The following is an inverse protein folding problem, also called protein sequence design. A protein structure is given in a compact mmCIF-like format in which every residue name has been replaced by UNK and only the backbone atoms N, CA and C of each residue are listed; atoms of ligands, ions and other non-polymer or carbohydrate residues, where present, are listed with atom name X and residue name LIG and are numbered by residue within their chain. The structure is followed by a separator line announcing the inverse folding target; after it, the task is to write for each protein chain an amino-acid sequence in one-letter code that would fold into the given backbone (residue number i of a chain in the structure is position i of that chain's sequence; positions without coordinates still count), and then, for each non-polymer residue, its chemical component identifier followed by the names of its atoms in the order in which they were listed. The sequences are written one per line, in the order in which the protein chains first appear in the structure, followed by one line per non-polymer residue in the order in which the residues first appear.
data_IF_808114186839
#
_entry.id   IF_808114186839
#
_cell.length_a   1.000
_cell.length_b   1.000
_cell.length_c   1.000
_cell.angle_alpha   90.00
_cell.angle_beta   90.00
_cell.angle_gamma   90.00
#
_symmetry.space_group_name_H-M   'P 1'
#
loop_
_entity.id
_entity.type
_entity.pdbx_description
1 polymer ?
#
# COMPACT_ATOMS: atom_id res chain seq x y z
N UNK A 1 29.13 7.09 23.25
CA UNK A 1 28.83 5.45 23.14
C UNK A 1 28.85 5.06 23.95
N UNK A 2 27.66 4.51 24.66
CA UNK A 2 27.97 3.56 25.41
C UNK A 2 27.21 2.35 25.25
N UNK A 3 27.71 1.35 24.69
CA UNK A 3 27.48 0.37 24.43
C UNK A 3 28.09 -0.66 25.17
N UNK A 4 28.41 -0.52 26.41
CA UNK A 4 28.85 -1.49 27.25
C UNK A 4 28.54 -1.91 28.44
N UNK A 5 27.22 -2.12 28.75
CA UNK A 5 27.23 -2.91 30.46
C UNK A 5 26.03 -4.43 30.27
N UNK A 6 25.95 -5.51 30.19
CA UNK A 6 25.09 -6.54 29.84
C UNK A 6 24.40 -7.11 31.30
N UNK A 7 23.93 -5.92 32.11
CA UNK A 7 23.93 -6.04 33.45
C UNK A 7 23.07 -5.43 33.54
N UNK A 8 21.58 -4.96 33.39
CA UNK A 8 20.38 -5.36 33.64
C UNK A 8 19.01 -5.01 32.53
N UNK A 9 19.24 -6.45 31.92
CA UNK A 9 18.22 -6.21 30.64
C UNK A 9 17.19 -6.30 31.04
N UNK A 10 16.70 -7.23 32.25
CA UNK A 10 15.31 -7.27 32.62
C UNK A 10 14.29 -6.68 32.85
N UNK A 11 14.88 -5.42 34.06
CA UNK A 11 14.26 -4.59 34.66
C UNK A 11 14.43 -3.29 33.72
N UNK A 12 15.07 -3.40 32.53
CA UNK A 12 15.29 -2.63 31.47
C UNK A 12 14.12 -2.21 30.48
N UNK A 13 14.02 -3.81 29.96
CA UNK A 13 13.06 -4.47 29.21
C UNK A 13 11.65 -4.12 29.51
N UNK A 14 11.19 -4.44 31.20
CA UNK A 14 9.79 -4.33 31.52
C UNK A 14 9.76 -3.05 31.36
N UNK A 15 10.66 -2.13 31.69
CA UNK A 15 10.32 -0.63 32.15
C UNK A 15 10.05 0.35 30.81
N UNK A 16 10.60 -0.45 29.62
CA UNK A 16 10.85 0.08 28.33
C UNK A 16 9.94 -0.54 27.17
N UNK A 17 9.52 -1.84 28.26
CA UNK A 17 8.04 -2.84 27.44
C UNK A 17 8.40 -2.97 26.01
N UNK A 18 10.30 -3.33 25.40
CA UNK A 18 10.65 -3.89 24.88
C UNK A 18 11.18 -5.67 24.92
N UNK A 19 11.33 -6.38 24.12
CA UNK A 19 11.93 -7.92 23.56
C UNK A 19 13.12 -7.78 24.00
N UNK A 20 13.97 -8.64 24.43
CA UNK A 20 15.44 -9.35 24.02
C UNK A 20 15.41 -9.54 22.51
N UNK A 21 14.47 -9.70 21.93
CA UNK A 21 14.29 -10.41 20.66
C UNK A 21 14.50 -8.80 19.41
N UNK A 22 13.65 -7.75 20.26
CA UNK A 22 13.73 -6.58 19.64
C UNK A 22 14.98 -6.25 19.72
N UNK A 23 15.35 -5.83 20.62
CA UNK A 23 17.18 -5.34 20.86
C UNK A 23 18.10 -6.08 20.05
N UNK A 24 18.02 -7.58 20.00
CA UNK A 24 19.27 -8.47 18.86
C UNK A 24 18.76 -8.12 17.74
N UNK A 25 17.26 -7.82 17.43
CA UNK A 25 16.97 -6.86 15.42
C UNK A 25 17.18 -5.85 15.52
N UNK A 26 17.37 -4.54 16.61
CA UNK A 26 17.94 -3.38 16.15
C UNK A 26 19.35 -3.49 16.23
N UNK A 27 19.92 -3.75 16.97
CA UNK A 27 21.58 -4.08 17.04
C UNK A 27 22.01 -5.00 15.41
N UNK A 28 21.23 -6.03 15.32
CA UNK A 28 21.78 -6.60 13.79
C UNK A 28 21.74 -5.54 12.80
N UNK A 29 20.13 -5.10 12.59
CA UNK A 29 20.31 -3.78 11.84
C UNK A 29 21.01 -2.75 11.79
N UNK A 30 21.60 -2.18 12.64
CA UNK A 30 22.66 -1.30 13.06
C UNK A 30 23.61 -2.02 12.27
N UNK A 31 24.64 -2.94 12.20
CA UNK A 31 25.21 -3.47 11.80
C UNK A 31 25.21 -3.67 10.27
N UNK A 32 23.96 -4.10 9.63
CA UNK A 32 24.16 -4.79 8.41
C UNK A 32 23.50 -3.23 7.80
N UNK A 33 22.72 -2.33 8.03
CA UNK A 33 21.84 -1.46 7.56
C UNK A 33 22.45 0.00 8.13
N UNK A 34 23.15 -0.11 9.13
CA UNK A 34 23.34 0.86 9.33
C UNK A 34 22.58 2.11 10.70
N UNK A 35 23.12 2.39 11.06
CA UNK A 35 22.48 3.25 12.39
C UNK A 35 20.70 3.85 12.13
N UNK A 36 21.11 4.75 11.02
CA UNK A 36 19.47 5.36 10.66
C UNK A 36 18.68 4.31 10.62
N UNK A 37 19.12 3.51 9.97
CA UNK A 37 18.15 2.33 9.20
C UNK A 37 17.33 1.62 10.36
N UNK A 38 18.36 1.53 11.89
CA UNK A 38 18.01 0.59 12.60
C UNK A 38 16.97 1.49 13.51
N UNK A 39 16.89 2.80 13.12
CA UNK A 39 15.87 3.35 14.14
C UNK A 39 15.18 3.95 13.23
N UNK A 40 14.75 4.07 11.66
CA UNK A 40 13.38 4.28 11.15
C UNK A 40 12.68 2.81 10.75
N UNK A 41 11.74 2.86 10.66
CA UNK A 41 10.63 1.94 10.06
C UNK A 41 11.39 2.10 8.68
N UNK A 42 10.85 0.39 8.34
CA UNK A 42 11.04 -0.10 6.87
C UNK A 42 9.79 0.41 6.07
N UNK A 43 10.28 1.15 4.76
CA UNK A 43 9.53 1.80 3.64
C UNK A 43 7.95 0.36 3.60
N UNK A 44 6.82 0.75 3.87
CA UNK A 44 5.70 -0.29 3.58
C UNK A 44 4.87 0.15 2.24
N UNK A 45 5.71 0.09 0.88
CA UNK A 45 4.72 0.51 -0.23
C UNK A 45 3.65 0.76 -0.37
N UNK A 46 2.72 -0.23 0.34
CA UNK A 46 1.24 -0.41 0.21
C UNK A 46 0.94 -1.48 -1.12
N UNK A 47 -0.08 -1.93 -1.38
CA UNK A 47 -0.25 -2.72 -2.46
C UNK A 47 -0.15 -1.75 -4.03
N UNK A 48 0.46 -2.00 -4.98
CA UNK A 48 0.51 -1.40 -5.95
C UNK A 48 -0.90 -1.07 -6.84
N UNK A 49 -1.37 -0.10 -7.09
CA UNK A 49 -2.33 0.11 -7.59
C UNK A 49 -2.66 -0.67 -8.93
N UNK A 50 -3.75 -1.41 -9.17
CA UNK A 50 -4.33 -2.54 -10.43
C UNK A 50 -4.52 -1.76 -12.05
N UNK A 51 -4.49 -0.24 -12.09
CA UNK A 51 -4.31 0.45 -13.49
C UNK A 51 -3.32 1.38 -13.17
N UNK A 52 -2.87 1.33 -14.45
CA UNK A 52 -2.01 2.62 -15.19
C UNK A 52 -2.39 4.18 -15.04
N UNK A 53 -1.55 4.79 -14.93
CA UNK A 53 -2.11 5.79 -14.81
C UNK A 53 -3.20 6.29 -16.38
N UNK A 54 -2.25 5.18 -17.90
CA UNK A 54 -2.56 5.08 -19.03
C UNK A 54 -4.30 4.51 -19.05
N UNK A 55 -3.88 3.94 -18.65
CA UNK A 55 -5.42 3.00 -18.38
C UNK A 55 -6.66 3.60 -17.57
N UNK A 56 -6.22 4.21 -16.19
CA UNK A 56 -7.18 5.05 -15.60
C UNK A 56 -7.95 6.11 -16.88
N UNK A 57 -6.90 6.87 -17.26
CA UNK A 57 -7.51 8.11 -18.10
C UNK A 57 -8.52 7.43 -19.16
N UNK A 58 -7.96 6.59 -20.01
CA UNK A 58 -8.82 6.08 -21.11
C UNK A 58 -10.30 5.31 -20.72
N UNK A 59 -10.59 4.83 -19.50
CA UNK A 59 -11.69 4.50 -18.49
C UNK A 59 -12.08 5.96 -18.19
N UNK A 60 -11.73 6.93 -17.63
CA UNK A 60 -12.44 7.90 -17.31
C UNK A 60 -13.03 8.41 -18.95
N UNK A 61 -12.21 8.35 -20.01
CA UNK A 61 -13.13 8.94 -21.17
C UNK A 61 -13.81 8.04 -21.86
N UNK A 62 -14.15 6.63 -21.63
CA UNK A 62 -15.01 5.52 -21.37
C UNK A 62 -16.21 6.21 -20.75
N UNK A 63 -16.22 6.32 -19.41
CA UNK A 63 -17.20 6.69 -18.51
C UNK A 63 -17.83 8.07 -18.46
N UNK A 64 -17.36 8.96 -19.67
CA UNK A 64 -17.91 9.90 -19.99
C UNK A 64 -18.77 10.05 -21.44
N UNK A 65 -18.51 8.71 -22.21
CA UNK A 65 -19.13 8.41 -23.46
C UNK A 65 -20.31 8.25 -23.31
N UNK A 66 -21.20 7.68 -24.60
CA UNK A 66 -22.71 6.86 -24.55
C UNK A 66 -22.43 5.62 -23.64
N UNK A 67 -23.31 5.56 -23.04
CA UNK A 67 -23.84 4.17 -22.11
C UNK A 67 -24.03 3.20 -23.05
N UNK A 68 -22.99 1.69 -23.09
CA UNK A 68 -23.48 0.28 -23.22
C UNK A 68 -25.01 0.19 -23.93
N UNK A 69 -25.62 -0.58 -24.50
CA UNK A 69 -27.33 -1.11 -25.04
C UNK A 69 -27.70 -1.69 -23.54
N UNK A 70 -28.83 -1.04 -23.25
CA UNK A 70 -29.93 -1.57 -21.95
C UNK A 70 -29.31 -0.89 -21.16
N UNK A 71 -28.58 0.26 -20.99
CA UNK A 71 -28.17 1.39 -19.44
C UNK A 71 -28.10 2.74 -20.10
N UNK A 72 -28.82 3.29 -19.00
CA UNK A 72 -29.56 4.42 -19.24
C UNK A 72 -27.51 5.92 -19.01
N UNK A 73 -26.51 5.30 -18.29
CA UNK A 73 -25.29 5.46 -17.85
C UNK A 73 -25.02 4.04 -17.44
N UNK A 74 -23.38 4.66 -17.27
CA UNK A 74 -22.14 3.74 -17.01
C UNK A 74 -22.17 3.30 -15.89
N UNK A 75 -22.53 2.55 -14.98
CA UNK A 75 -22.35 2.36 -13.35
C UNK A 75 -21.24 1.64 -13.22
N UNK A 76 -20.92 1.85 -12.16
CA UNK A 76 -19.47 1.15 -11.64
C UNK A 76 -18.92 -0.39 -11.99
N UNK A 77 -19.98 -0.94 -11.86
CA UNK A 77 -19.88 -2.52 -11.93
C UNK A 77 -19.63 -2.82 -14.11
N UNK A 78 -20.51 -1.86 -14.85
CA UNK A 78 -19.99 -2.14 -15.74
C UNK A 78 -18.73 -1.45 -15.98
N UNK A 79 -18.01 -0.28 -15.62
CA UNK A 79 -17.07 0.04 -16.01
C UNK A 79 -15.72 -1.11 -15.45
N UNK A 80 -16.60 -1.76 -13.69
CA UNK A 80 -15.27 -3.26 -13.88
C UNK A 80 -15.12 -3.88 -14.61
N UNK A 81 -16.39 -4.38 -14.99
CA UNK A 81 -16.37 -5.35 -16.37
C UNK A 81 -15.53 -4.75 -17.50
N UNK A 82 -15.43 -3.46 -17.81
CA UNK A 82 -15.02 -3.08 -19.33
C UNK A 82 -13.24 -3.47 -18.48
N UNK A 83 -13.04 -3.05 -17.70
CA UNK A 83 -11.85 -3.01 -17.17
C UNK A 83 -11.19 -4.68 -17.24
N UNK A 84 -11.85 -5.22 -17.19
CA UNK A 84 -11.56 -6.98 -17.52
C UNK A 84 -11.20 -7.31 -19.12
N UNK A 85 -12.52 -6.47 -19.85
CA UNK A 85 -12.93 -7.15 -21.38
C UNK A 85 -11.63 -6.01 -21.62
N UNK A 86 -11.28 -5.27 -21.71
CA UNK A 86 -9.64 -4.34 -22.08
C UNK A 86 -8.61 -5.10 -21.53
N UNK A 87 -8.66 -6.40 -20.73
CA UNK A 87 -7.39 -6.70 -20.40
C UNK A 87 -6.39 -5.86 -19.59
N UNK A 88 -7.15 -4.90 -18.98
CA UNK A 88 -6.57 -4.03 -17.93
C UNK A 88 -5.51 -4.48 -16.86
N UNK A 89 -6.60 -5.17 -16.23
CA UNK A 89 -6.93 -6.40 -14.66
C UNK A 89 -7.05 -7.76 -14.60
N UNK A 90 -6.68 -8.87 -14.13
CA UNK A 90 -7.15 -9.96 -13.89
C UNK A 90 -8.95 -10.20 -13.40
N UNK A 91 -9.01 -8.77 -12.81
CA UNK A 91 -10.22 -8.75 -11.93
C UNK A 91 -10.14 -7.33 -11.21
N UNK A 92 -11.35 -6.18 -11.20
CA UNK A 92 -11.27 -5.38 -10.67
C UNK A 92 -12.70 -4.96 -10.21
N UNK A 93 -12.94 -4.24 -8.73
CA UNK A 93 -13.58 -3.93 -7.55
C UNK A 93 -14.72 -3.10 -8.74
N UNK A 94 -15.43 -2.54 -8.19
CA UNK A 94 -16.43 -1.66 -8.45
C UNK A 94 -15.92 -0.33 -7.51
N UNK A 95 -15.41 -0.75 -6.05
CA UNK A 95 -14.54 0.00 -5.25
C UNK A 95 -13.13 0.41 -5.95
N UNK A 96 -12.39 -0.08 -6.61
CA UNK A 96 -11.61 0.55 -7.36
C UNK A 96 -11.91 1.49 -8.25
N UNK A 97 -13.10 1.28 -9.05
CA UNK A 97 -13.73 2.26 -10.10
C UNK A 97 -14.44 3.29 -9.03
N UNK A 98 -14.75 3.50 -8.17
CA UNK A 98 -15.00 4.34 -7.41
C UNK A 98 -14.25 5.68 -6.65
N UNK A 99 -13.07 4.49 -6.20
CA UNK A 99 -12.14 5.50 -5.64
C UNK A 99 -10.94 6.20 -7.14
N UNK A 100 -11.00 5.69 -8.62
CA UNK A 100 -10.57 6.20 -9.31
C UNK A 100 -11.22 7.48 -10.18
N UNK A 101 -12.58 7.09 -9.75
CA UNK A 101 -13.82 8.36 -10.27
C UNK A 101 -13.74 9.36 -9.62
N UNK A 102 -13.32 9.18 -8.01
CA UNK A 102 -13.64 10.04 -6.63
C UNK A 102 -12.85 11.27 -7.32
N UNK A 103 -13.73 12.65 -7.22
CA UNK A 103 -12.71 13.98 -7.11
C UNK A 103 -11.91 14.23 -6.50
N UNK A 104 -10.46 14.06 -5.95
CA UNK A 104 -9.46 14.19 -5.42
C UNK A 104 -9.19 15.63 -5.44
N UNK A 105 -9.43 16.52 -4.43
CA UNK A 105 -9.56 17.98 -4.14
C UNK A 105 -7.96 18.48 -4.69
#
# INVERSE_FOLDING_TARGET
MQAAEGVQDKATFEALGVSPSMVAKTRQRRVEEGPEAALKDHPRPGQTPKLTHKQAAHLIAIACSAAPEGHNHWTLRLLAGKVVELAYAPSCSHETIRQLLKKTR
#
